data_IF_656552874495
#
_entry.id   IF_656552874495
#
_cell.length_a   1.000
_cell.length_b   1.000
_cell.length_c   1.000
_cell.angle_alpha   90.00
_cell.angle_beta   90.00
_cell.angle_gamma   90.00
#
_symmetry.space_group_name_H-M   'P 1'
#
loop_
_entity.id
_entity.type
_entity.pdbx_description
1 polymer ?
#
# COMPACT_ATOMS: atom_id res chain seq x y z
N UNK A 1 -59.72 42.16 -23.75
CA UNK A 1 -59.33 41.98 -22.49
C UNK A 1 -58.06 41.30 -22.38
N UNK A 2 -56.82 41.48 -22.43
CA UNK A 2 -55.73 42.36 -21.91
C UNK A 2 -55.83 42.26 -20.22
N UNK A 3 -54.61 41.24 -19.42
CA UNK A 3 -54.17 41.37 -18.64
C UNK A 3 -53.01 40.30 -19.17
N UNK A 4 -51.92 40.55 -18.89
CA UNK A 4 -50.59 41.19 -17.89
C UNK A 4 -50.29 40.86 -16.94
N UNK A 5 -49.13 40.63 -16.51
CA UNK A 5 -48.27 40.47 -15.08
C UNK A 5 -48.45 39.34 -14.28
N UNK A 6 -47.01 38.76 -14.15
CA UNK A 6 -46.58 37.69 -13.32
C UNK A 6 -44.92 37.26 -13.32
N UNK A 7 -44.31 38.35 -13.66
CA UNK A 7 -42.54 38.34 -13.16
C UNK A 7 -42.43 38.06 -11.67
N UNK A 8 -42.06 37.13 -11.31
CA UNK A 8 -41.06 36.31 -9.98
C UNK A 8 -40.43 35.28 -10.41
N UNK A 9 -39.07 35.95 -10.76
CA UNK A 9 -37.61 35.36 -11.20
C UNK A 9 -37.35 35.00 -9.51
N UNK A 10 -37.74 33.88 -8.53
CA UNK A 10 -36.86 33.53 -7.58
C UNK A 10 -35.78 32.96 -7.60
N UNK A 11 -34.54 34.18 -7.34
CA UNK A 11 -33.47 33.33 -7.61
C UNK A 11 -33.46 33.03 -6.45
N UNK A 12 -33.05 31.44 -6.06
CA UNK A 12 -32.68 30.82 -5.30
C UNK A 12 -31.21 31.09 -5.06
N UNK A 13 -30.54 31.15 -4.44
CA UNK A 13 -28.97 31.44 -3.80
C UNK A 13 -28.52 29.69 -3.93
N UNK A 14 -28.27 29.55 -4.63
CA UNK A 14 -27.12 28.51 -4.32
C UNK A 14 -26.08 28.66 -3.75
N UNK A 15 -26.25 28.69 -2.46
CA UNK A 15 -24.97 28.43 -1.64
C UNK A 15 -24.17 26.73 -1.48
N UNK A 16 -24.08 26.93 -2.51
CA UNK A 16 -23.03 25.47 -2.73
C UNK A 16 -22.20 25.53 -1.90
N UNK A 17 -22.17 25.64 -0.47
CA UNK A 17 -20.92 25.24 0.29
C UNK A 17 -20.56 24.02 -0.49
N UNK A 18 -19.71 24.02 -0.95
CA UNK A 18 -18.85 23.56 -1.39
C UNK A 18 -18.11 22.69 0.14
N UNK A 19 -18.51 21.63 0.53
CA UNK A 19 -17.70 20.60 1.92
C UNK A 19 -17.06 19.74 0.67
N UNK A 20 -15.70 20.70 0.26
CA UNK A 20 -14.83 19.84 -0.16
C UNK A 20 -14.69 18.51 0.78
N UNK A 21 -14.99 17.47 0.46
CA UNK A 21 -14.50 16.25 0.90
C UNK A 21 -13.18 16.10 1.25
N UNK A 22 -12.57 16.95 1.73
CA UNK A 22 -11.34 16.76 2.63
C UNK A 22 -11.17 14.98 2.85
N UNK A 23 -11.03 14.22 1.60
CA UNK A 23 -10.05 12.71 1.53
C UNK A 23 -8.65 13.49 2.29
N UNK A 24 -8.30 12.93 3.08
CA UNK A 24 -7.55 12.71 4.00
C UNK A 24 -5.99 12.52 2.66
N UNK A 25 -5.33 13.73 2.57
CA UNK A 25 -4.44 14.03 1.82
C UNK A 25 -3.52 11.99 1.60
N UNK A 26 -3.59 11.48 0.65
CA UNK A 26 -3.32 10.42 0.10
C UNK A 26 -1.38 10.55 0.92
N UNK A 27 -1.04 9.51 1.99
CA UNK A 27 -0.26 9.83 2.92
C UNK A 27 1.37 8.94 2.63
N UNK A 28 2.25 8.80 1.77
CA UNK A 28 2.87 8.13 1.24
C UNK A 28 3.34 7.21 2.42
N UNK A 29 3.70 7.81 3.58
CA UNK A 29 4.41 7.05 5.25
C UNK A 29 3.46 6.24 5.79
N UNK A 30 2.15 6.58 5.12
CA UNK A 30 1.21 5.32 5.94
C UNK A 30 1.22 4.57 4.83
N UNK A 31 1.58 4.92 3.58
CA UNK A 31 1.28 3.46 2.76
C UNK A 31 2.18 2.53 2.70
N UNK A 32 3.43 3.27 2.91
CA UNK A 32 4.52 2.64 3.16
C UNK A 32 4.57 1.99 4.46
N UNK A 33 4.08 2.50 5.31
CA UNK A 33 4.40 1.51 6.59
C UNK A 33 2.86 0.29 6.61
N UNK A 34 2.26 0.54 6.01
CA UNK A 34 1.30 -0.60 5.86
C UNK A 34 1.76 -1.95 5.01
N UNK A 35 2.43 -0.90 3.84
CA UNK A 35 3.08 -2.33 2.78
C UNK A 35 3.80 -2.98 3.07
N UNK A 36 4.30 -2.35 4.54
CA UNK A 36 5.94 -3.26 5.53
C UNK A 36 5.22 -3.84 6.09
N UNK A 37 4.31 -3.54 7.00
CA UNK A 37 3.51 -4.43 8.04
C UNK A 37 3.00 -5.37 7.16
N UNK A 38 2.39 -5.85 6.27
CA UNK A 38 1.73 -7.07 5.64
C UNK A 38 3.18 -7.52 5.07
N UNK A 39 4.38 -6.87 4.55
CA UNK A 39 5.46 -7.53 4.50
C UNK A 39 5.88 -7.93 5.31
N UNK A 40 6.40 -8.12 6.11
CA UNK A 40 6.35 -8.50 7.45
C UNK A 40 5.70 -9.69 8.08
N UNK A 41 4.48 -9.65 7.89
CA UNK A 41 3.26 -10.43 8.06
C UNK A 41 4.08 -12.07 7.02
N UNK A 42 3.68 -11.53 6.02
CA UNK A 42 3.77 -12.56 5.21
C UNK A 42 5.34 -12.97 4.62
N UNK A 43 6.20 -12.60 5.13
CA UNK A 43 7.74 -13.11 5.77
C UNK A 43 7.66 -14.15 6.86
N UNK A 44 7.50 -13.66 7.99
CA UNK A 44 6.72 -14.31 9.11
C UNK A 44 5.90 -15.86 8.93
N UNK A 45 4.88 -15.82 7.73
CA UNK A 45 4.47 -16.56 7.73
C UNK A 45 4.85 -18.04 6.70
N UNK A 46 5.96 -17.21 6.09
CA UNK A 46 6.94 -18.16 5.23
C UNK A 46 7.71 -18.58 6.29
N UNK A 47 8.07 -18.19 7.05
CA UNK A 47 9.18 -18.63 8.07
C UNK A 47 8.49 -19.74 8.89
N UNK A 48 6.91 -19.74 9.00
CA UNK A 48 6.62 -21.06 9.92
C UNK A 48 5.85 -22.21 8.70
N UNK A 49 6.30 -22.02 7.45
CA UNK A 49 5.89 -22.87 6.50
C UNK A 49 4.83 -22.31 6.08
N UNK A 50 4.07 -21.44 5.78
CA UNK A 50 2.60 -21.36 6.06
C UNK A 50 1.99 -20.45 4.52
N UNK A 51 2.69 -21.40 3.61
CA UNK A 51 3.28 -20.79 2.20
C UNK A 51 1.56 -19.74 1.48
N UNK A 52 0.73 -20.48 2.02
CA UNK A 52 -0.71 -19.77 1.16
C UNK A 52 -1.05 -18.71 1.73
N UNK A 53 -0.72 -18.77 3.13
CA UNK A 53 -0.85 -17.21 4.24
C UNK A 53 0.07 -16.11 3.51
N UNK A 54 1.33 -16.63 3.09
CA UNK A 54 2.33 -15.88 2.69
C UNK A 54 1.86 -15.10 1.64
N UNK A 55 1.57 -15.54 0.62
CA UNK A 55 1.18 -15.13 -0.68
C UNK A 55 -0.06 -14.36 -0.45
N UNK A 56 -1.36 -14.55 0.33
CA UNK A 56 -2.13 -13.78 0.96
C UNK A 56 -2.08 -12.74 0.97
N UNK A 57 -1.01 -12.39 2.40
CA UNK A 57 -0.43 -11.71 2.74
C UNK A 57 0.05 -10.35 2.02
N UNK A 58 0.98 -10.74 0.94
CA UNK A 58 1.50 -10.07 -0.44
C UNK A 58 0.43 -9.75 -1.12
N UNK A 59 -0.60 -10.36 -1.46
CA UNK A 59 -1.89 -9.95 -2.35
C UNK A 59 -2.42 -8.99 -1.27
N UNK A 60 -2.51 -8.75 -0.45
CA UNK A 60 -3.01 -7.45 0.71
C UNK A 60 -2.07 -6.52 0.58
N UNK A 61 -1.01 -6.14 0.37
CA UNK A 61 -0.06 -5.42 0.73
C UNK A 61 0.25 -4.76 -1.07
N UNK A 62 -0.50 -5.07 -1.84
CA UNK A 62 -0.85 -4.95 -2.98
C UNK A 62 -1.15 -3.77 -3.62
N UNK A 63 -2.04 -3.29 -2.64
CA UNK A 63 -3.03 -1.60 -3.11
C UNK A 63 -2.08 -0.77 -2.01
N UNK A 64 -1.78 -1.00 -1.12
CA UNK A 64 -0.84 0.05 -0.37
C UNK A 64 0.44 0.21 -0.93
N UNK A 65 0.80 -0.38 -1.67
CA UNK A 65 2.66 -0.89 -1.89
C UNK A 65 2.14 0.39 -3.89
N UNK A 66 1.19 -0.09 -4.11
CA UNK A 66 1.07 0.81 -5.03
C UNK A 66 0.38 2.43 -4.87
N UNK A 67 0.04 2.29 -3.55
CA UNK A 67 -0.19 3.91 -3.10
C UNK A 67 1.10 4.45 -2.61
N UNK A 68 2.34 3.67 -1.85
CA UNK A 68 3.02 3.54 -1.99
C UNK A 68 3.88 4.36 -3.02
N UNK A 69 4.33 3.69 -4.13
CA UNK A 69 4.57 4.03 -5.55
C UNK A 69 4.06 5.21 -6.10
N UNK A 70 2.73 5.47 -6.04
CA UNK A 70 1.90 6.57 -7.28
C UNK A 70 1.99 8.00 -6.29
N UNK A 71 2.39 7.75 -4.80
CA UNK A 71 2.44 9.07 -4.02
C UNK A 71 3.54 9.29 -3.41
N UNK A 72 4.63 8.44 -3.98
CA UNK A 72 6.07 8.79 -3.34
C UNK A 72 7.29 9.06 -4.65
N UNK A 73 7.63 9.96 -4.23
CA UNK A 73 8.79 10.35 -5.72
C UNK A 73 9.76 9.63 -5.42
N UNK A 74 10.27 8.71 -4.23
CA UNK A 74 11.00 7.89 -4.00
C UNK A 74 11.20 6.64 -5.05
N UNK A 75 12.56 5.80 -6.00
CA UNK A 75 12.47 5.07 -6.66
C UNK A 75 12.63 3.74 -5.70
N UNK A 76 12.40 4.00 -4.36
CA UNK A 76 12.58 2.39 -3.72
C UNK A 76 11.33 2.34 -3.38
N UNK A 77 10.83 3.26 -3.74
CA UNK A 77 8.83 2.73 -3.94
C UNK A 77 8.44 1.57 -4.72
N UNK A 78 8.70 2.16 -5.81
CA UNK A 78 8.49 1.17 -7.08
C UNK A 78 9.40 -0.44 -6.69
N UNK A 79 10.64 -0.21 -6.52
CA UNK A 79 10.99 -1.42 -6.07
C UNK A 79 10.83 -2.02 -5.11
N UNK A 80 10.03 -1.65 -4.11
CA UNK A 80 8.74 -2.38 -3.13
C UNK A 80 7.74 -2.99 -3.75
N UNK A 81 7.05 -2.00 -4.85
CA UNK A 81 6.34 -2.87 -5.49
C UNK A 81 6.18 -3.92 -6.48
N UNK A 82 7.48 -3.82 -6.83
CA UNK A 82 7.81 -4.45 -7.46
C UNK A 82 7.96 -6.02 -7.18
N UNK A 83 8.92 -6.03 -5.86
CA UNK A 83 8.79 -7.22 -4.85
C UNK A 83 7.48 -7.92 -4.18
N UNK A 84 6.78 -7.26 -3.76
CA UNK A 84 5.02 -6.97 -3.58
C UNK A 84 4.43 -8.21 -4.67
N UNK A 85 4.38 -7.73 -6.17
CA UNK A 85 4.01 -8.21 -6.92
C UNK A 85 4.39 -9.64 -7.21
N UNK A 86 5.97 -9.50 -7.17
CA UNK A 86 6.96 -10.86 -7.40
C UNK A 86 5.93 -12.00 -6.44
N UNK A 87 5.87 -11.56 -5.55
CA UNK A 87 5.60 -12.50 -4.36
C UNK A 87 4.33 -13.23 -4.22
N UNK A 88 3.34 -11.94 -4.40
CA UNK A 88 1.91 -12.27 -4.59
C UNK A 88 0.88 -13.19 -5.95
N UNK A 89 2.40 -12.86 -6.71
CA UNK A 89 2.07 -13.58 -8.38
C UNK A 89 2.46 -15.06 -8.31
N UNK A 90 3.54 -15.62 -7.36
CA UNK A 90 3.91 -16.72 -7.30
C UNK A 90 3.89 -17.71 -7.31
N UNK A 91 3.80 -18.72 -8.28
CA UNK A 91 2.44 -20.12 -7.35
C UNK A 91 3.21 -20.31 -6.14
N UNK A 92 2.10 -21.54 -5.09
CA UNK A 92 3.04 -21.71 -3.99
C UNK A 92 3.26 -22.92 -4.08
N UNK A 93 3.54 -23.68 -4.69
CA UNK A 93 4.04 -24.96 -5.40
C UNK A 93 5.47 -24.76 -5.63
N UNK A 94 5.99 -23.58 -6.23
CA UNK A 94 6.97 -23.13 -6.50
C UNK A 94 8.03 -22.55 -5.60
N UNK A 95 7.04 -21.51 -4.34
CA UNK A 95 7.49 -20.88 -3.70
C UNK A 95 8.52 -21.20 -3.01
N UNK A 96 8.48 -22.49 -2.57
CA UNK A 96 10.40 -22.90 -1.77
C UNK A 96 10.90 -23.33 -2.50
N UNK A 97 10.91 -23.84 -4.34
CA UNK A 97 12.15 -23.73 -4.67
C UNK A 97 12.96 -22.62 -5.78
N UNK A 98 11.57 -21.63 -5.71
CA UNK A 98 12.39 -20.38 -6.03
C UNK A 98 13.17 -19.59 -4.72
N UNK A 99 12.48 -19.60 -3.27
CA UNK A 99 13.55 -19.66 -2.46
C UNK A 99 15.23 -20.03 -2.68
N UNK A 100 14.95 -21.34 -2.91
CA UNK A 100 16.17 -22.20 -2.89
C UNK A 100 17.11 -21.60 -3.97
N UNK A 101 16.46 -21.68 -4.83
CA UNK A 101 17.22 -21.34 -6.28
C UNK A 101 17.70 -20.46 -6.97
N UNK A 102 16.03 -19.24 -6.98
CA UNK A 102 15.66 -18.17 -7.99
C UNK A 102 16.91 -16.71 -7.42
N UNK A 103 17.79 -16.28 -8.76
CA UNK A 103 18.19 -14.81 -8.71
C UNK A 103 16.88 -13.87 -8.10
N UNK A 104 15.94 -13.79 -8.63
CA UNK A 104 14.74 -12.92 -8.71
C UNK A 104 14.50 -12.80 -7.15
N UNK A 105 14.08 -14.18 -6.63
CA UNK A 105 13.46 -14.24 -4.90
C UNK A 105 14.58 -13.85 -4.53
N UNK A 106 16.10 -13.88 -4.52
CA UNK A 106 17.20 -13.10 -3.71
C UNK A 106 17.25 -11.78 -3.74
N UNK A 107 17.00 -11.20 -4.76
CA UNK A 107 16.98 -9.83 -5.32
C UNK A 107 15.72 -9.06 -4.20
N UNK A 108 14.42 -9.71 -4.39
CA UNK A 108 13.18 -9.07 -3.87
C UNK A 108 13.36 -9.23 -2.55
N UNK A 109 13.94 -10.39 -2.21
CA UNK A 109 14.27 -10.75 -0.85
C UNK A 109 14.89 -9.66 0.16
N UNK A 110 16.25 -9.44 -0.99
CA UNK A 110 17.34 -8.67 -0.04
C UNK A 110 16.44 -6.66 0.36
N UNK A 111 15.39 -6.61 -1.11
CA UNK A 111 15.04 -5.30 -1.19
C UNK A 111 13.78 -4.94 0.57
N UNK A 112 13.02 -6.50 0.48
CA UNK A 112 11.74 -6.48 1.38
C UNK A 112 12.60 -5.97 2.70
N UNK A 113 13.49 -6.94 3.03
CA UNK A 113 14.37 -7.43 3.99
C UNK A 113 15.39 -5.24 4.61
N UNK A 114 15.82 -4.99 3.21
CA UNK A 114 16.09 -3.81 3.49
C UNK A 114 15.75 -2.59 3.93
N UNK A 115 14.25 -2.65 3.00
CA UNK A 115 13.46 -1.69 3.21
C UNK A 115 12.23 -1.91 4.18
N UNK A 116 11.81 -2.90 4.86
CA UNK A 116 10.79 -3.08 5.65
C UNK A 116 11.31 -4.07 6.96
N UNK A 117 12.54 -4.48 6.78
CA UNK A 117 13.09 -4.52 8.62
C UNK A 117 13.28 -3.68 9.23
N UNK A 118 12.21 -3.01 10.11
CA UNK A 118 12.91 -2.44 10.79
C UNK A 118 14.30 -3.02 11.93
N UNK A 119 15.47 -2.09 12.26
CA UNK A 119 16.09 -2.38 12.86
C UNK A 119 15.73 -2.26 14.27
N UNK A 120 16.66 -3.56 15.12
CA UNK A 120 16.03 -3.83 16.51
C UNK A 120 15.94 -2.47 17.01
N UNK A 121 15.07 -2.38 17.56
CA UNK A 121 15.19 -1.01 19.18
C UNK A 121 15.81 -1.72 19.83
N UNK A 122 17.25 -1.30 19.92
CA UNK A 122 18.24 -1.68 21.20
C UNK A 122 17.01 -0.71 22.24
N UNK A 123 16.61 -1.05 23.23
CA UNK A 123 16.03 -0.56 23.80
C UNK A 123 17.20 -0.40 24.92
N UNK A 124 18.17 0.75 24.73
CA UNK A 124 18.84 1.52 25.65
C UNK A 124 18.24 1.68 26.77
N UNK A 125 18.49 0.49 27.73
CA UNK A 125 17.94 0.24 28.71
C UNK A 125 18.88 1.50 29.87
N UNK A 126 18.35 2.80 30.05
CA UNK A 126 19.58 3.74 30.92
C UNK A 126 19.72 3.02 32.50
N UNK A 127 21.06 2.44 32.33
CA UNK A 127 21.39 2.33 33.27
C UNK A 127 21.55 3.55 34.66
#
# INVERSE_FOLDING_TARGET
MRTAAGMMLVAVALTACSTGTDAPAEDPDRAGDTTCQLVRAGIDAFNTGDVDGTIELFREALEPARDYADLSDDPVADDLLEAVQYYADLPADEYVEAFRTSEEFRRYQAITLGQCETAPVDDAVPT
#
